data_IF_769003600906
#
_entry.id   IF_769003600906
#
_cell.length_a   1.000
_cell.length_b   1.000
_cell.length_c   1.000
_cell.angle_alpha   90.00
_cell.angle_beta   90.00
_cell.angle_gamma   90.00
#
_symmetry.space_group_name_H-M   'P 1'
#
loop_
_entity.id
_entity.type
_entity.pdbx_description
1 polymer ?
#
# COMPACT_ATOMS: atom_id res chain seq x y z
N UNK A 1 -15.82 -13.49 -17.94
CA UNK A 1 -14.53 -12.71 -17.29
C UNK A 1 -13.81 -13.72 -16.42
N UNK A 2 -12.55 -13.96 -16.17
CA UNK A 2 -11.64 -14.05 -15.26
C UNK A 2 -11.46 -12.87 -14.46
N UNK A 3 -12.16 -12.82 -13.27
CA UNK A 3 -11.54 -11.73 -12.40
C UNK A 3 -10.34 -11.69 -11.64
N UNK A 4 -9.18 -10.53 -12.07
CA UNK A 4 -7.80 -10.82 -11.93
C UNK A 4 -8.26 -10.76 -10.17
N UNK A 5 -6.98 -11.93 -9.45
CA UNK A 5 -7.15 -11.62 -7.93
C UNK A 5 -6.41 -11.04 -7.72
N UNK A 6 -6.77 -10.25 -6.78
CA UNK A 6 -6.87 -8.92 -5.72
C UNK A 6 -5.60 -8.82 -5.44
N UNK A 7 -4.32 -7.56 -5.42
CA UNK A 7 -2.93 -8.55 -5.13
C UNK A 7 -2.89 -8.16 -3.86
N UNK A 8 -3.66 -8.16 -2.76
CA UNK A 8 -3.91 -8.04 -1.25
C UNK A 8 -3.78 -9.58 -0.82
N UNK A 9 -4.55 -10.38 -1.97
CA UNK A 9 -4.71 -11.44 -1.66
C UNK A 9 -3.71 -12.74 -2.27
N UNK A 10 -2.16 -11.92 -2.97
CA UNK A 10 -1.75 -12.71 -3.82
C UNK A 10 -0.58 -13.44 -2.81
N UNK A 11 -0.38 -13.03 -0.79
CA UNK A 11 -0.02 -13.76 0.01
C UNK A 11 -0.26 -13.02 1.17
N UNK A 12 0.08 -13.76 2.37
CA UNK A 12 -0.50 -14.06 3.69
C UNK A 12 -0.11 -12.69 3.94
N UNK A 13 1.04 -12.59 4.04
CA UNK A 13 1.73 -11.56 4.54
C UNK A 13 1.83 -9.53 3.87
N UNK A 14 0.75 -10.14 2.72
CA UNK A 14 0.96 -8.40 2.47
C UNK A 14 0.42 -7.55 2.82
N UNK A 15 -0.33 -7.49 4.20
CA UNK A 15 -0.88 -6.71 4.41
C UNK A 15 0.14 -5.92 5.44
N UNK A 16 1.17 -6.79 5.86
CA UNK A 16 1.66 -6.63 7.09
C UNK A 16 3.27 -5.92 6.34
N UNK A 17 3.77 -6.58 4.64
CA UNK A 17 4.30 -5.41 4.64
C UNK A 17 3.91 -4.09 3.80
N UNK A 18 2.69 -3.71 3.73
CA UNK A 18 2.35 -2.56 2.96
C UNK A 18 2.03 -1.96 4.34
N UNK A 19 1.24 -2.03 5.61
CA UNK A 19 1.90 -1.28 6.69
C UNK A 19 2.83 -1.16 7.23
N UNK A 20 4.53 -1.99 6.99
CA UNK A 20 5.50 -1.47 7.43
C UNK A 20 5.31 -0.30 6.46
N UNK A 21 5.54 -0.67 5.25
CA UNK A 21 5.40 0.44 4.26
C UNK A 21 5.48 2.04 4.45
N UNK A 22 3.81 2.26 4.88
CA UNK A 22 3.24 3.50 5.34
C UNK A 22 3.68 3.77 6.64
N UNK A 23 4.38 3.15 7.57
CA UNK A 23 4.88 3.48 8.88
C UNK A 23 5.58 4.66 8.78
N UNK A 24 6.70 3.33 7.62
CA UNK A 24 7.97 4.03 7.63
C UNK A 24 7.97 5.53 6.57
N UNK A 25 7.68 5.59 5.77
CA UNK A 25 7.25 6.47 4.48
C UNK A 25 6.57 7.68 5.04
N UNK A 26 5.24 7.32 5.98
CA UNK A 26 4.42 8.05 6.38
C UNK A 26 5.29 9.18 6.97
N UNK A 27 6.15 8.82 7.95
CA UNK A 27 6.76 9.33 9.47
C UNK A 27 8.34 9.69 8.93
N UNK A 28 8.80 9.58 7.68
CA UNK A 28 10.14 9.55 6.82
C UNK A 28 10.16 11.03 6.68
N UNK A 29 11.32 12.01 7.16
CA UNK A 29 11.56 13.36 6.75
C UNK A 29 11.31 14.05 5.56
N UNK A 30 11.77 12.91 4.69
CA UNK A 30 11.75 13.21 2.98
C UNK A 30 10.53 12.13 2.46
N UNK A 31 10.15 12.99 1.38
CA UNK A 31 8.66 12.56 0.67
C UNK A 31 8.75 11.39 0.13
N UNK A 32 10.14 10.53 -0.25
CA UNK A 32 10.27 9.80 -0.75
C UNK A 32 11.46 8.96 -1.20
N UNK A 33 11.56 7.80 -1.19
CA UNK A 33 12.91 6.70 -1.05
C UNK A 33 13.19 5.90 -1.83
N UNK A 34 14.19 5.87 -2.57
CA UNK A 34 14.38 5.01 -3.59
C UNK A 34 14.99 3.56 -2.56
N UNK A 35 14.38 2.12 -3.86
CA UNK A 35 14.31 0.49 -3.21
C UNK A 35 15.57 0.48 -2.57
N UNK A 36 16.77 0.30 -2.59
CA UNK A 36 18.00 -0.06 -1.94
C UNK A 36 17.56 0.19 -0.35
N UNK A 37 17.00 1.71 0.01
CA UNK A 37 17.01 2.69 0.66
C UNK A 37 15.98 1.50 1.86
N UNK A 38 15.14 0.93 1.12
CA UNK A 38 13.41 0.60 2.19
C UNK A 38 13.96 -0.59 3.41
N UNK A 39 14.83 -1.26 2.82
CA UNK A 39 15.20 -2.54 3.29
C UNK A 39 16.55 -2.13 4.68
N UNK A 40 16.75 -0.69 4.65
CA UNK A 40 17.48 -0.53 5.61
C UNK A 40 16.76 0.05 6.64
N UNK A 41 15.58 0.95 6.07
CA UNK A 41 14.49 1.53 7.25
C UNK A 41 13.79 0.52 7.46
N UNK A 42 13.12 -0.68 6.83
CA UNK A 42 12.50 -1.33 7.64
C UNK A 42 13.17 -2.66 8.14
N UNK A 43 14.23 -2.52 8.05
CA UNK A 43 15.05 -3.49 8.65
C UNK A 43 14.87 -5.33 8.34
N UNK A 44 14.43 -5.42 6.73
CA UNK A 44 14.29 -6.81 5.95
C UNK A 44 13.72 -6.12 4.09
N UNK A 45 14.05 -7.43 4.14
CA UNK A 45 13.52 -7.93 2.58
C UNK A 45 12.04 -7.94 2.59
N UNK A 46 10.84 -7.71 1.74
CA UNK A 46 9.72 -8.12 1.64
C UNK A 46 9.14 -9.29 2.08
N UNK A 47 8.16 -9.94 2.66
CA UNK A 47 7.91 -11.27 3.16
C UNK A 47 6.98 -11.74 1.78
N UNK A 48 6.30 -11.00 1.20
CA UNK A 48 5.05 -10.71 0.17
C UNK A 48 5.19 -11.08 -1.04
N UNK A 49 6.76 -10.44 -1.23
CA UNK A 49 7.20 -10.07 -3.07
C UNK A 49 8.64 -10.47 -2.99
N UNK A 50 9.24 -10.96 -4.18
CA UNK A 50 10.46 -10.75 -4.67
C UNK A 50 11.46 -9.01 -3.85
N UNK A 51 10.70 -8.27 -4.10
CA UNK A 51 11.21 -7.39 -3.77
C UNK A 51 10.35 -5.95 -3.38
N UNK A 52 10.90 -4.66 -2.57
CA UNK A 52 9.71 -4.04 -2.20
C UNK A 52 9.20 -2.91 -3.38
N UNK A 53 9.62 -2.99 -4.30
CA UNK A 53 9.15 -2.43 -6.06
C UNK A 53 7.96 -2.80 -6.36
N UNK A 54 7.98 -4.51 -6.21
CA UNK A 54 6.90 -5.51 -6.57
C UNK A 54 5.67 -4.66 -5.28
N UNK A 55 6.16 -4.78 -4.42
CA UNK A 55 4.57 -4.14 -3.12
C UNK A 55 4.11 -3.19 -3.78
N UNK A 56 5.06 -2.01 -3.77
CA UNK A 56 4.48 -0.83 -4.38
C UNK A 56 3.90 -0.65 -5.63
N UNK A 57 4.76 -1.17 -6.67
CA UNK A 57 3.49 -1.36 -7.90
C UNK A 57 2.74 -1.71 -8.00
N UNK A 58 1.86 -3.06 -7.03
CA UNK A 58 0.80 -3.78 -6.92
C UNK A 58 -0.37 -2.63 -6.05
N UNK A 59 0.43 -1.62 -5.46
CA UNK A 59 -0.54 -0.99 -4.27
C UNK A 59 -0.51 0.29 -4.48
N UNK A 60 -1.04 1.12 -5.83
CA UNK A 60 -0.92 2.30 -6.47
C UNK A 60 -1.91 3.06 -5.36
N UNK A 61 -3.07 2.84 -4.69
CA UNK A 61 -3.57 3.64 -3.55
C UNK A 61 -3.16 4.07 -2.93
N UNK A 62 -1.76 3.64 -2.55
CA UNK A 62 -1.10 3.95 -1.43
C UNK A 62 0.32 4.74 -2.26
N UNK A 63 1.23 3.91 -3.14
CA UNK A 63 2.70 4.28 -3.88
C UNK A 63 1.97 4.80 -4.76
N UNK A 64 3.33 5.67 -4.68
CA UNK A 64 3.34 6.14 -6.46
C UNK A 64 5.11 6.22 -6.29
N UNK A 65 5.31 5.67 -7.40
CA UNK A 65 7.02 5.28 -8.10
C UNK A 65 6.71 6.42 -9.03
N UNK A 66 7.84 7.08 -9.38
CA UNK A 66 8.13 7.51 -10.12
C UNK A 66 10.03 7.73 -10.02
N UNK A 67 10.65 7.31 -11.20
CA UNK A 67 12.20 7.46 -11.67
C UNK A 67 12.64 6.78 -10.27
N UNK A 68 12.53 5.47 -10.29
CA UNK A 68 12.46 4.57 -9.09
C UNK A 68 12.30 5.19 -7.72
N UNK A 69 11.62 6.63 -7.61
CA UNK A 69 12.33 7.19 -6.22
C UNK A 69 9.69 6.76 -5.76
N UNK A 70 9.36 6.11 -4.63
CA UNK A 70 8.29 5.73 -4.29
C UNK A 70 8.42 6.74 -3.02
N UNK A 71 7.33 7.74 -3.35
CA UNK A 71 6.44 8.22 -2.70
C UNK A 71 4.55 8.04 -2.38
N UNK A 72 4.67 8.43 -0.88
CA UNK A 72 2.79 8.54 -0.50
C UNK A 72 1.95 9.47 -1.48
N UNK A 73 0.75 8.28 -1.91
CA UNK A 73 -0.03 9.70 -2.65
C UNK A 73 -0.64 11.07 -2.20
N UNK A 74 -0.75 10.44 -0.64
CA UNK A 74 -1.48 11.73 0.19
C UNK A 74 -0.43 12.35 0.32
N UNK A 75 1.02 11.84 0.90
CA UNK A 75 2.15 13.37 0.79
C UNK A 75 1.94 13.71 -0.27
N UNK A 76 2.27 13.62 -1.54
CA UNK A 76 2.56 14.10 -2.83
C UNK A 76 1.00 15.14 -3.11
N UNK A 77 -0.13 15.19 -2.46
CA UNK A 77 -1.15 16.09 -2.01
C UNK A 77 -0.67 17.76 -1.95
N UNK A 78 0.40 16.89 -0.65
CA UNK A 78 0.99 18.38 0.36
C UNK A 78 1.83 19.27 -0.45
N UNK A 79 1.65 20.62 0.29
CA UNK A 79 2.80 21.62 -0.58
C UNK A 79 4.68 21.07 -0.02
N UNK A 80 5.38 21.71 -0.29
CA UNK A 80 7.00 21.83 -0.40
C UNK A 80 7.41 22.43 0.61
N UNK A 81 6.61 22.48 1.92
CA UNK A 81 6.99 23.40 2.70
C UNK A 81 8.04 22.73 3.60
N UNK A 82 8.56 21.42 3.98
CA UNK A 82 9.25 21.09 5.39
C UNK A 82 10.26 20.76 4.86
N UNK A 83 11.20 21.84 5.91
CA UNK A 83 12.63 21.76 6.27
C UNK A 83 13.22 20.27 7.24
N UNK A 84 13.75 19.29 6.13
CA UNK A 84 14.02 18.28 6.46
C UNK A 84 15.32 17.78 7.60
N UNK A 85 16.24 19.63 8.02
CA UNK A 85 17.25 19.64 8.38
C UNK A 85 16.86 20.33 9.94
N UNK A 86 15.55 20.91 9.98
CA UNK A 86 14.86 21.66 11.36
C UNK A 86 13.63 20.96 11.98
N UNK A 87 12.93 20.00 10.87
CA UNK A 87 12.01 19.39 11.35
C UNK A 87 10.68 20.36 11.32
N UNK A 88 10.71 21.84 11.09
CA UNK A 88 9.74 22.41 10.87
C UNK A 88 8.68 22.68 9.23
N UNK A 89 7.91 22.93 9.44
CA UNK A 89 7.21 24.24 8.23
C UNK A 89 7.34 25.27 8.28
N UNK A 90 7.76 25.91 7.08
CA UNK A 90 8.19 27.06 6.81
C UNK A 90 7.24 27.51 5.76
N UNK A 91 6.33 29.00 6.40
CA UNK A 91 5.71 29.53 5.49
C UNK A 91 6.06 29.34 3.51
N UNK A 92 5.59 29.55 2.76
CA UNK A 92 5.40 29.22 1.42
C UNK A 92 6.20 30.49 0.56
N UNK A 93 6.11 31.25 1.23
CA UNK A 93 6.63 32.93 1.04
C UNK A 93 8.29 32.86 1.40
N UNK A 94 8.78 32.04 1.95
CA UNK A 94 9.92 31.46 2.86
C UNK A 94 10.58 30.66 1.36
N UNK A 95 9.68 29.88 1.38
CA UNK A 95 10.40 28.76 0.33
C UNK A 95 10.45 28.81 -1.04
N UNK A 96 9.73 29.84 -1.34
CA UNK A 96 9.46 30.65 -2.83
C UNK A 96 10.49 31.56 -2.87
N UNK A 97 11.18 32.52 -2.22
CA UNK A 97 12.36 32.86 -2.44
C UNK A 97 13.70 32.28 -2.37
N UNK A 98 13.58 30.86 -1.36
CA UNK A 98 14.73 30.24 -1.22
C UNK A 98 15.65 30.31 -2.55
N UNK A 99 17.00 29.53 -2.93
CA UNK A 99 17.62 29.14 -3.64
C UNK A 99 17.33 27.71 -4.18
N UNK A 100 17.88 27.36 -5.25
CA UNK A 100 17.73 26.24 -5.50
C UNK A 100 18.46 24.86 -4.55
N UNK A 101 19.64 24.99 -4.49
CA UNK A 101 20.85 24.57 -3.32
C UNK A 101 19.89 24.28 -1.99
N UNK A 102 18.95 25.31 -1.48
CA UNK A 102 18.12 25.64 -0.41
C UNK A 102 16.93 24.52 -0.43
N UNK A 103 16.17 24.77 -1.50
CA UNK A 103 15.19 23.99 -2.05
C UNK A 103 15.23 22.53 -2.07
N UNK A 104 16.52 22.12 -1.84
CA UNK A 104 16.80 20.40 -1.89
C UNK A 104 16.59 20.20 -0.49
N UNK A 105 16.80 20.92 -0.02
CA UNK A 105 16.21 20.56 1.88
C UNK A 105 14.98 19.92 2.22
N UNK A 106 14.23 21.05 1.20
CA UNK A 106 12.57 21.03 2.03
C UNK A 106 11.82 19.98 0.56
N UNK A 107 10.83 19.31 1.62
CA UNK A 107 10.35 18.13 0.88
C UNK A 107 8.89 18.56 1.89
N UNK A 108 7.88 17.53 1.83
CA UNK A 108 6.68 17.40 1.90
C UNK A 108 6.58 17.08 3.24
N UNK A 109 6.06 17.78 4.37
CA UNK A 109 5.98 17.24 5.78
C UNK A 109 5.50 15.61 6.19
N UNK A 110 6.45 15.03 6.97
CA UNK A 110 5.93 13.97 7.38
C UNK A 110 4.09 13.77 7.65
N UNK A 111 3.64 12.42 7.63
CA UNK A 111 2.33 12.30 8.24
C UNK A 111 2.20 12.14 9.59
N UNK A 112 0.65 12.75 10.19
CA UNK A 112 0.58 12.74 11.50
C UNK A 112 0.72 11.65 12.11
N UNK A 113 0.43 10.48 13.32
CA UNK A 113 0.52 9.87 13.79
C UNK A 113 -1.36 9.42 12.95
N UNK A 114 -2.11 9.95 13.34
CA UNK A 114 -3.28 9.77 12.69
C UNK A 114 -4.04 9.74 11.52
N UNK A 115 -2.99 10.71 10.57
CA UNK A 115 -3.06 9.82 9.23
C UNK A 115 -2.35 9.19 8.79
N UNK A 116 -1.46 8.28 9.34
CA UNK A 116 -0.46 7.06 9.38
C UNK A 116 -1.44 6.12 9.92
N UNK A 117 -2.15 6.20 10.87
CA UNK A 117 -3.20 5.31 11.17
C UNK A 117 -4.76 5.41 10.08
N UNK A 118 -4.82 6.48 9.66
CA UNK A 118 -6.07 6.21 8.63
C UNK A 118 -5.40 5.55 7.71
N UNK A 119 -4.57 5.37 6.72
CA UNK A 119 -3.93 4.90 5.62
C UNK A 119 -4.11 3.56 6.05
N UNK A 120 -3.69 2.86 7.48
CA UNK A 120 -3.18 1.41 7.93
C UNK A 120 -4.96 0.83 8.00
N UNK A 121 -5.60 1.56 8.05
CA UNK A 121 -7.30 1.53 8.19
C UNK A 121 -8.20 0.97 6.75
N UNK A 122 -7.55 1.92 6.07
CA UNK A 122 -7.88 1.81 4.61
C UNK A 122 -7.45 0.73 3.66
N UNK A 123 -6.02 0.25 4.44
CA UNK A 123 -5.61 -0.58 3.86
C UNK A 123 -6.18 -2.39 4.26
N UNK A 124 -6.42 -2.08 5.53
CA UNK A 124 -7.40 -3.60 6.19
C UNK A 124 -8.46 -3.39 5.34
N UNK A 125 -9.56 -2.84 5.10
CA UNK A 125 -10.60 -2.53 5.00
C UNK A 125 -10.72 -3.30 3.61
N UNK A 126 -9.57 -2.59 2.33
CA UNK A 126 -8.90 -2.68 1.23
C UNK A 126 -9.41 -4.55 1.28
N UNK A 127 -8.16 -4.95 2.27
CA UNK A 127 -7.69 -6.62 2.49
C UNK A 127 -9.08 -6.67 2.82
N UNK A 128 -9.97 -7.07 3.71
CA UNK A 128 -10.79 -7.49 4.06
C UNK A 128 -12.39 -7.80 2.76
N UNK A 129 -12.53 -6.20 2.06
CA UNK A 129 -13.25 -6.30 0.72
C UNK A 129 -12.60 -7.40 -0.48
N UNK A 130 -11.18 -7.44 -0.20
CA UNK A 130 -11.24 -8.55 -1.34
C UNK A 130 -11.03 -10.30 -0.73
N UNK A 131 -11.02 -10.35 0.62
CA UNK A 131 -11.40 -11.46 1.26
C UNK A 131 -12.59 -11.46 0.97
N UNK A 132 -13.81 -10.69 1.13
CA UNK A 132 -15.20 -11.20 1.10
C UNK A 132 -15.76 -11.21 -0.42
N UNK A 133 -14.95 -10.72 -1.68
CA UNK A 133 -15.23 -10.67 -2.81
C UNK A 133 -14.74 -12.33 -3.43
N UNK A 134 -13.79 -12.49 -2.80
CA UNK A 134 -13.36 -14.17 -2.99
C UNK A 134 -14.39 -14.99 -2.37
N UNK A 135 -14.89 -14.72 -1.16
CA UNK A 135 -15.44 -15.81 -0.42
C UNK A 135 -16.97 -15.52 -1.51
N UNK A 136 -17.40 -14.77 -2.01
CA UNK A 136 -18.65 -14.49 -2.69
C UNK A 136 -18.53 -15.37 -3.82
N UNK A 137 -17.02 -15.37 -4.54
CA UNK A 137 -17.02 -16.10 -5.70
C UNK A 137 -17.21 -17.59 -5.02
N UNK A 138 -17.37 -18.06 -4.26
CA UNK A 138 -17.46 -19.22 -3.85
C UNK A 138 -18.50 -19.94 -3.14
N UNK A 139 -19.62 -18.96 -2.99
CA UNK A 139 -20.73 -19.16 -2.62
C UNK A 139 -21.46 -20.37 -3.23
N UNK A 140 -21.36 -20.35 -4.57
CA UNK A 140 -22.28 -21.50 -5.32
C UNK A 140 -21.88 -22.98 -5.47
N UNK A 141 -20.58 -22.71 -4.59
CA UNK A 141 -19.93 -24.00 -5.01
C UNK A 141 -20.67 -25.55 -4.02
N UNK A 142 -21.26 -25.44 -2.77
CA UNK A 142 -21.57 -26.36 -2.02
C UNK A 142 -23.64 -26.60 -2.83
N UNK A 143 -23.85 -25.25 -3.67
CA UNK A 143 -24.99 -25.45 -4.19
C UNK A 143 -25.19 -26.74 -5.69
N UNK A 144 -23.34 -26.16 -6.01
CA UNK A 144 -23.39 -27.84 -7.29
C UNK A 144 -22.95 -28.73 -6.70
N UNK A 145 -22.00 -28.77 -5.30
CA UNK A 145 -22.25 -30.51 -4.83
C UNK A 145 -23.13 -31.08 -4.66
N UNK A 146 -24.10 -30.19 -3.84
CA UNK A 146 -25.34 -30.76 -3.44
C UNK A 146 -26.41 -31.27 -4.46
N UNK A 147 -26.33 -30.64 -6.26
CA UNK A 147 -26.92 -31.00 -6.83
C UNK A 147 -26.33 -32.26 -7.59
N UNK A 148 -24.93 -32.41 -7.64
CA UNK A 148 -24.32 -33.96 -8.29
C UNK A 148 -24.41 -35.14 -7.41
N UNK A 149 -24.66 -34.58 -5.90
CA UNK A 149 -25.20 -35.48 -5.02
C UNK A 149 -26.21 -36.59 -5.02
N UNK A 150 -26.81 -35.34 -5.50
CA UNK A 150 -28.33 -35.64 -5.87
C UNK A 150 -28.89 -36.60 -7.20
N UNK A 151 -27.93 -36.48 -8.23
CA UNK A 151 -27.87 -36.64 -9.83
C UNK A 151 -27.58 -37.90 -9.33
N UNK A 152 -26.12 -38.64 -8.82
CA UNK A 152 -26.07 -39.50 -8.29
C UNK A 152 -26.17 -40.25 -7.55
N UNK A 153 -27.05 -40.36 -7.06
CA UNK A 153 -28.07 -40.62 -5.75
C UNK A 153 -29.32 -41.32 -6.64
N UNK A 154 -29.77 -40.51 -7.86
CA UNK A 154 -30.86 -41.23 -8.85
C UNK A 154 -30.35 -41.83 -9.74
N UNK A 155 -29.22 -41.83 -10.28
CA UNK A 155 -28.45 -42.83 -11.07
C UNK A 155 -28.23 -44.20 -10.69
N UNK A 156 -28.30 -44.31 -8.97
CA UNK A 156 -27.78 -45.27 -8.40
C UNK A 156 -29.03 -46.42 -7.83
N UNK A 157 -30.43 -45.39 -7.91
CA UNK A 157 -31.23 -46.08 -7.48
C UNK A 157 -32.38 -46.14 -9.07
N UNK A 158 -31.60 -46.02 -9.93
CA UNK A 158 -32.03 -46.40 -11.65
C UNK A 158 -31.57 -47.76 -12.04
#
# INVERSE_FOLDING_TARGET
>A
MIEKQSPYLAHHSRLADIVAALQVLGTYKFASRKPPEWEKSIGRAPTSADNWLQVFSEHPEFFRIRDEWVSLVWRRSSERVFDTRSGQELPKETVDTMTDEERKKISRAPLSAEQVTSLIEVAIKLQAQAISRRAELRWWLPVLIGAIGIAIGALIKS
#
